data_IF_417607554313
#
_entry.id   IF_417607554313
#
_cell.length_a   1.000
_cell.length_b   1.000
_cell.length_c   1.000
_cell.angle_alpha   90.00
_cell.angle_beta   90.00
_cell.angle_gamma   90.00
#
_symmetry.space_group_name_H-M   'P 1'
#
loop_
_entity.id
_entity.type
_entity.pdbx_description
1 polymer ?
#
# COMPACT_ATOMS: atom_id res chain seq x y z
N UNK A 1 12.76 -49.29 68.80
CA UNK A 1 11.95 -48.35 69.83
C UNK A 1 11.30 -47.38 68.73
N UNK A 2 9.73 -47.94 68.95
CA UNK A 2 8.79 -46.93 67.98
C UNK A 2 8.89 -46.26 66.88
N UNK A 3 8.40 -46.58 65.74
CA UNK A 3 7.57 -46.09 64.51
C UNK A 3 6.53 -45.05 65.04
N UNK A 4 6.31 -43.87 64.97
CA UNK A 4 4.69 -43.50 64.77
C UNK A 4 4.05 -43.09 63.56
N UNK A 5 2.70 -43.83 63.53
CA UNK A 5 2.02 -43.89 62.38
C UNK A 5 1.05 -42.53 62.81
N UNK A 6 1.20 -41.05 62.18
CA UNK A 6 0.50 -40.30 62.26
C UNK A 6 -0.89 -40.55 61.42
N UNK A 7 -1.80 -40.88 61.73
CA UNK A 7 -3.18 -41.37 61.42
C UNK A 7 -4.27 -39.77 61.50
N UNK A 8 -4.01 -38.81 59.76
CA UNK A 8 -5.12 -37.74 59.85
C UNK A 8 -6.11 -37.78 59.24
N UNK A 9 -7.15 -38.39 60.36
CA UNK A 9 -8.53 -38.16 59.17
C UNK A 9 -9.24 -37.04 59.20
N UNK A 10 -9.33 -36.61 57.59
CA UNK A 10 -9.51 -36.17 56.87
C UNK A 10 -11.28 -36.08 56.89
N UNK A 11 -11.69 -34.92 57.76
CA UNK A 11 -13.30 -34.92 57.74
C UNK A 11 -13.73 -34.57 56.50
N UNK A 12 -15.05 -35.52 56.38
CA UNK A 12 -16.30 -35.68 54.82
C UNK A 12 -16.67 -34.41 54.63
N UNK A 13 -17.10 -33.14 55.55
CA UNK A 13 -17.17 -32.05 55.16
C UNK A 13 -16.34 -31.25 54.72
N UNK A 14 -14.48 -31.45 54.73
CA UNK A 14 -14.20 -30.45 54.12
C UNK A 14 -13.99 -31.14 52.86
N UNK A 15 -13.86 -32.48 52.40
CA UNK A 15 -13.71 -32.94 51.06
C UNK A 15 -15.41 -32.37 50.31
N UNK A 16 -16.56 -32.36 50.70
CA UNK A 16 -18.05 -31.92 50.43
C UNK A 16 -17.62 -30.56 49.88
N UNK A 17 -16.95 -29.79 50.85
CA UNK A 17 -16.90 -28.19 50.60
C UNK A 17 -15.98 -27.86 49.57
N UNK A 18 -14.40 -28.68 49.13
CA UNK A 18 -13.42 -28.33 48.48
C UNK A 18 -14.32 -28.96 46.81
N UNK A 19 -15.32 -30.04 46.88
CA UNK A 19 -15.51 -30.11 45.56
C UNK A 19 -17.08 -29.67 45.14
N UNK A 20 -17.30 -28.91 46.14
CA UNK A 20 -18.68 -27.42 45.69
C UNK A 20 -17.83 -26.56 45.07
N UNK A 21 -16.84 -26.05 45.87
CA UNK A 21 -15.92 -24.92 45.59
C UNK A 21 -15.37 -25.13 44.27
N UNK A 22 -14.85 -26.71 43.60
CA UNK A 22 -14.57 -26.05 42.30
C UNK A 22 -15.13 -26.62 41.15
N UNK A 23 -16.54 -27.08 41.74
CA UNK A 23 -17.54 -27.36 40.59
C UNK A 23 -18.23 -25.51 39.93
N UNK A 24 -18.36 -24.94 41.38
CA UNK A 24 -19.07 -23.50 40.90
C UNK A 24 -17.81 -22.94 40.21
N UNK A 25 -16.62 -22.86 40.64
CA UNK A 25 -15.65 -22.28 39.82
C UNK A 25 -15.47 -22.64 38.20
N UNK A 26 -15.50 -24.24 38.26
CA UNK A 26 -15.95 -24.53 36.42
C UNK A 26 -17.07 -23.93 36.08
N UNK A 27 -18.14 -23.63 36.59
CA UNK A 27 -19.33 -23.55 36.22
C UNK A 27 -19.68 -21.98 35.80
N UNK A 28 -18.73 -21.42 36.64
CA UNK A 28 -18.37 -19.57 36.46
C UNK A 28 -17.57 -19.64 35.01
N UNK A 29 -16.03 -20.40 35.46
CA UNK A 29 -15.47 -20.64 34.40
C UNK A 29 -15.97 -20.82 33.01
N UNK A 30 -16.57 -22.07 32.95
CA UNK A 30 -17.72 -22.02 31.87
C UNK A 30 -18.95 -20.93 31.27
N UNK A 31 -19.48 -20.19 32.50
CA UNK A 31 -20.28 -19.20 31.70
C UNK A 31 -19.12 -17.86 31.51
N UNK A 32 -18.29 -17.89 31.52
CA UNK A 32 -17.17 -16.72 31.64
C UNK A 32 -16.69 -16.93 29.81
N UNK A 33 -16.13 -18.05 29.60
CA UNK A 33 -15.98 -18.52 28.32
C UNK A 33 -16.89 -18.64 27.25
N UNK A 34 -18.06 -18.91 27.65
CA UNK A 34 -19.18 -18.97 27.24
C UNK A 34 -19.38 -17.55 26.51
N UNK A 35 -19.52 -16.22 28.20
CA UNK A 35 -19.92 -15.05 27.35
C UNK A 35 -18.81 -14.33 26.78
N UNK A 36 -17.71 -15.10 26.46
CA UNK A 36 -16.59 -14.61 25.90
C UNK A 36 -16.84 -14.92 24.46
N UNK A 37 -17.26 -16.24 23.94
CA UNK A 37 -16.88 -16.65 22.67
C UNK A 37 -18.59 -16.32 22.09
N UNK A 38 -19.52 -16.10 23.07
CA UNK A 38 -20.54 -14.61 22.25
C UNK A 38 -20.67 -13.40 21.91
N UNK A 39 -19.20 -12.68 22.63
CA UNK A 39 -18.23 -11.94 22.29
C UNK A 39 -17.85 -11.54 21.14
N UNK A 40 -17.30 -12.70 20.03
CA UNK A 40 -16.56 -12.20 18.78
C UNK A 40 -17.40 -12.16 17.99
N UNK A 41 -18.70 -12.28 17.78
CA UNK A 41 -19.15 -12.03 16.31
C UNK A 41 -19.81 -10.37 16.14
N UNK A 42 -18.21 -9.36 16.19
CA UNK A 42 -18.47 -7.97 15.45
C UNK A 42 -18.19 -8.41 14.34
N UNK A 43 -18.55 -9.10 13.20
CA UNK A 43 -18.81 -8.77 12.04
C UNK A 43 -19.48 -7.30 11.99
N UNK A 44 -18.66 -6.36 11.63
CA UNK A 44 -19.35 -5.17 10.93
C UNK A 44 -19.97 -5.62 9.87
N UNK A 45 -21.51 -5.57 10.42
CA UNK A 45 -22.72 -5.67 9.33
C UNK A 45 -22.53 -4.87 8.45
N UNK A 46 -22.39 -4.83 7.76
CA UNK A 46 -22.32 -4.25 5.94
C UNK A 46 -23.65 -4.13 5.90
N UNK A 47 -23.65 -2.57 5.77
CA UNK A 47 -25.52 -1.74 5.76
C UNK A 47 -25.44 -2.55 4.06
N UNK A 48 -26.29 -3.11 4.00
CA UNK A 48 -26.59 -3.12 2.29
C UNK A 48 -26.49 -1.88 1.22
N UNK A 49 -26.74 -1.17 2.16
CA UNK A 49 -26.77 0.28 0.86
C UNK A 49 -25.40 0.67 1.01
N UNK A 50 -24.58 0.12 1.45
CA UNK A 50 -22.96 0.81 0.88
C UNK A 50 -22.41 -0.55 0.62
N UNK A 51 -22.66 -1.62 -0.03
CA UNK A 51 -22.20 -2.71 -0.08
C UNK A 51 -21.10 -2.66 -1.24
N UNK A 52 -21.42 -1.93 -2.32
CA UNK A 52 -20.94 -1.71 -3.23
C UNK A 52 -19.18 -1.01 -3.08
N UNK A 53 -19.85 -0.33 -2.88
CA UNK A 53 -18.70 0.78 -2.10
C UNK A 53 -17.16 -0.15 -1.23
N UNK A 54 -18.50 -0.39 -0.39
CA UNK A 54 -17.26 -1.62 0.41
C UNK A 54 -16.63 -2.99 -0.25
N UNK A 55 -17.27 -3.51 -1.02
CA UNK A 55 -16.68 -4.77 -1.67
C UNK A 55 -15.69 -4.41 -2.73
N UNK A 56 -15.49 -3.98 -3.62
CA UNK A 56 -15.34 -3.07 -4.25
C UNK A 56 -14.12 -2.47 -4.30
N UNK A 57 -13.69 -1.59 -2.97
CA UNK A 57 -13.02 -1.17 -2.44
C UNK A 57 -11.91 -2.40 -1.56
N UNK A 58 -12.34 -3.27 -1.14
CA UNK A 58 -11.72 -4.12 -0.50
C UNK A 58 -12.11 -3.37 1.06
N UNK A 59 -13.01 -3.04 1.27
CA UNK A 59 -13.37 -2.18 2.74
C UNK A 59 -12.80 -1.08 3.16
N UNK A 60 -12.12 -0.38 1.70
CA UNK A 60 -12.21 0.85 2.10
C UNK A 60 -12.64 1.93 1.93
N UNK A 61 -14.58 1.79 1.83
CA UNK A 61 -15.14 2.46 1.47
C UNK A 61 -15.83 1.78 2.00
N UNK A 62 -16.63 2.43 3.31
CA UNK A 62 -17.92 1.68 4.15
C UNK A 62 -18.87 2.85 4.22
N UNK A 63 -19.02 4.31 3.51
CA UNK A 63 -19.82 5.25 3.53
C UNK A 63 -20.07 5.48 2.29
N UNK A 64 -20.27 5.43 1.46
CA UNK A 64 -20.40 5.49 -0.20
C UNK A 64 -21.90 4.89 -0.64
N UNK A 65 -23.32 5.23 -0.36
CA UNK A 65 -24.07 5.17 -0.71
C UNK A 65 -23.94 3.77 -2.49
N UNK A 66 -24.36 2.84 -2.44
CA UNK A 66 -24.33 2.13 -3.92
C UNK A 66 -24.84 3.05 -5.21
N UNK A 67 -25.91 3.87 -5.22
CA UNK A 67 -26.71 4.89 -5.94
C UNK A 67 -25.16 5.76 -6.30
N UNK A 68 -24.62 6.03 -5.21
CA UNK A 68 -23.60 7.59 -5.68
C UNK A 68 -22.29 7.05 -6.13
N UNK A 69 -21.88 5.43 -5.64
CA UNK A 69 -21.08 4.75 -5.96
C UNK A 69 -20.90 4.71 -7.54
N UNK A 70 -22.39 3.81 -8.27
CA UNK A 70 -22.60 3.40 -9.51
C UNK A 70 -22.37 4.84 -10.30
N UNK A 71 -23.43 5.94 -9.64
CA UNK A 71 -23.08 7.09 -10.96
C UNK A 71 -21.93 7.52 -10.73
N UNK A 72 -21.25 8.71 -9.66
CA UNK A 72 -20.62 9.31 -9.88
C UNK A 72 -18.63 8.27 -9.86
N UNK A 73 -18.52 7.40 -10.03
CA UNK A 73 -17.78 6.29 -9.69
C UNK A 73 -17.11 5.61 -10.59
N UNK A 74 -18.72 4.43 -10.58
CA UNK A 74 -18.34 3.10 -11.81
C UNK A 74 -18.53 4.08 -13.50
N UNK A 75 -19.62 4.78 -13.40
CA UNK A 75 -20.03 5.21 -14.74
C UNK A 75 -19.24 5.39 -15.09
N UNK A 76 -18.24 7.05 -15.15
CA UNK A 76 -17.57 7.48 -14.65
C UNK A 76 -15.85 7.49 -15.30
N UNK A 77 -16.05 5.95 -14.73
CA UNK A 77 -14.69 5.14 -14.67
C UNK A 77 -14.34 4.35 -16.19
N UNK A 78 -16.08 3.82 -16.28
CA UNK A 78 -16.03 2.62 -17.15
C UNK A 78 -16.18 3.31 -18.50
N UNK A 79 -16.63 4.98 -19.14
CA UNK A 79 -16.42 5.87 -19.72
C UNK A 79 -15.21 6.47 -20.07
N UNK A 80 -14.28 6.29 -19.22
CA UNK A 80 -13.36 7.36 -19.44
C UNK A 80 -12.51 6.78 -20.79
N UNK A 81 -11.31 7.72 -21.31
CA UNK A 81 -10.95 7.36 -22.44
C UNK A 81 -9.42 8.03 -21.58
N UNK A 82 -8.40 6.93 -21.74
CA UNK A 82 -7.31 7.18 -20.85
C UNK A 82 -6.21 7.75 -22.26
N UNK A 83 -6.49 6.98 -23.07
CA UNK A 83 -5.66 7.76 -24.69
C UNK A 83 -6.23 9.01 -25.16
N UNK A 84 -5.66 9.93 -25.71
CA UNK A 84 -6.00 10.75 -26.57
C UNK A 84 -6.51 10.23 -28.35
N UNK A 85 -5.40 9.41 -28.82
CA UNK A 85 -5.64 8.18 -30.02
C UNK A 85 -5.41 6.79 -29.04
N UNK A 86 -6.47 6.18 -29.70
CA UNK A 86 -6.29 4.51 -28.76
C UNK A 86 -5.56 3.70 -29.24
N UNK A 87 -5.70 3.76 -30.88
CA UNK A 87 -4.56 2.52 -31.97
C UNK A 87 -3.22 3.28 -31.63
N UNK A 88 -3.02 4.26 -31.60
CA UNK A 88 -1.19 4.59 -31.49
C UNK A 88 -0.91 6.07 -30.52
N UNK A 89 -1.14 5.92 -29.37
CA UNK A 89 -1.30 6.64 -27.78
C UNK A 89 -0.13 7.51 -28.78
N UNK A 90 1.28 7.09 -28.88
CA UNK A 90 2.58 8.20 -29.35
C UNK A 90 2.07 9.44 -30.87
N UNK A 91 1.18 8.70 -31.43
CA UNK A 91 0.90 9.30 -32.71
C UNK A 91 0.99 11.27 -32.02
N UNK A 92 1.69 11.83 -33.41
CA UNK A 92 2.09 13.14 -33.03
C UNK A 92 3.05 13.91 -32.24
N UNK A 93 2.84 12.74 -30.89
CA UNK A 93 4.13 13.22 -29.82
C UNK A 93 5.35 13.69 -30.32
N UNK A 94 5.48 15.15 -29.82
CA UNK A 94 7.20 14.93 -30.09
C UNK A 94 8.00 14.88 -28.99
N UNK A 95 7.69 15.88 -27.87
CA UNK A 95 8.04 15.02 -26.74
C UNK A 95 7.35 15.01 -25.46
N UNK A 96 8.03 14.40 -24.53
CA UNK A 96 6.80 13.53 -23.03
C UNK A 96 5.81 14.66 -22.63
N UNK A 97 6.04 15.55 -22.36
CA UNK A 97 4.94 16.82 -21.65
C UNK A 97 3.97 16.97 -22.99
N UNK A 98 3.90 16.73 -23.79
CA UNK A 98 2.61 16.53 -24.81
C UNK A 98 1.90 15.11 -24.60
N UNK A 99 2.44 13.93 -24.28
CA UNK A 99 2.11 12.94 -24.39
C UNK A 99 1.34 13.06 -22.29
N UNK A 100 2.21 13.42 -21.66
CA UNK A 100 1.87 13.63 -20.10
C UNK A 100 0.46 14.67 -20.24
N UNK A 101 0.34 15.83 -21.04
CA UNK A 101 -1.00 16.79 -21.90
C UNK A 101 -1.73 16.16 -21.60
N UNK A 102 -1.45 15.10 -23.14
CA UNK A 102 -3.16 14.65 -23.89
C UNK A 102 -3.73 13.16 -22.84
N UNK A 103 -3.04 12.90 -21.78
CA UNK A 103 -3.00 11.35 -21.71
C UNK A 103 -3.28 11.29 -20.46
N UNK A 104 -3.94 10.20 -20.21
CA UNK A 104 -3.89 9.68 -18.50
C UNK A 104 -4.73 10.56 -17.70
N UNK A 105 -5.79 10.91 -17.88
CA UNK A 105 -6.40 12.39 -16.94
C UNK A 105 -7.33 11.10 -15.66
N UNK A 106 -7.15 12.27 -14.76
CA UNK A 106 -8.01 11.49 -13.40
C UNK A 106 -9.61 11.24 -13.97
N UNK A 107 -10.14 9.97 -13.72
CA UNK A 107 -11.07 9.33 -13.54
C UNK A 107 -11.89 8.47 -12.51
N UNK A 108 -10.94 8.29 -11.20
CA UNK A 108 -11.55 8.24 -10.13
C UNK A 108 -11.35 9.42 -9.15
N UNK A 109 -12.44 10.05 -8.25
CA UNK A 109 -12.66 11.35 -7.81
C UNK A 109 -12.56 10.57 -6.40
N UNK A 110 -11.50 10.88 -5.43
CA UNK A 110 -11.14 10.68 -4.10
C UNK A 110 -11.85 11.35 -3.27
N UNK A 111 -13.02 10.85 -2.13
CA UNK A 111 -13.31 11.58 -1.48
C UNK A 111 -12.58 12.98 -0.82
N UNK A 112 -11.43 12.47 0.20
CA UNK A 112 -10.79 13.09 0.74
C UNK A 112 -9.65 13.14 -0.05
N UNK A 113 -9.35 13.84 -0.69
CA UNK A 113 -7.60 13.99 -1.62
C UNK A 113 -6.75 14.97 -1.09
N UNK A 114 -5.92 14.59 -0.24
CA UNK A 114 -4.83 15.12 0.32
C UNK A 114 -3.07 15.22 -0.37
N UNK A 115 -2.44 16.34 -0.28
CA UNK A 115 -1.04 15.76 -0.76
C UNK A 115 -0.55 15.90 0.72
N UNK A 116 0.38 15.12 0.88
CA UNK A 116 0.80 14.59 2.48
C UNK A 116 2.20 14.75 2.31
N UNK A 117 2.63 15.32 3.31
CA UNK A 117 4.17 15.92 3.51
C UNK A 117 4.45 17.62 3.28
N UNK A 118 2.71 18.34 2.88
CA UNK A 118 2.95 19.77 2.16
C UNK A 118 2.71 19.87 1.05
N UNK A 119 3.58 21.02 0.78
CA UNK A 119 3.53 21.59 -1.23
C UNK A 119 5.04 21.45 -1.32
N UNK A 120 5.00 21.10 -2.77
CA UNK A 120 6.15 21.10 -3.73
C UNK A 120 6.65 19.74 -3.93
N UNK A 121 7.55 19.39 -3.97
CA UNK A 121 8.52 17.69 -4.31
C UNK A 121 8.44 17.34 -3.21
N UNK A 122 8.31 15.93 -3.34
CA UNK A 122 8.49 15.06 -2.45
C UNK A 122 7.20 14.23 -1.59
N UNK A 123 6.44 15.14 -1.31
CA UNK A 123 4.67 15.31 -1.19
C UNK A 123 4.00 14.59 -2.04
N UNK A 124 3.25 13.71 -1.58
CA UNK A 124 2.20 12.87 -2.65
C UNK A 124 1.15 13.12 -2.54
N UNK A 125 0.10 12.93 -3.47
CA UNK A 125 -1.60 13.14 -2.87
C UNK A 125 -1.91 12.01 -3.08
N UNK A 126 -2.63 11.15 -1.61
CA UNK A 126 -3.09 10.01 -1.31
C UNK A 126 -3.94 10.19 -1.12
N UNK A 127 -4.97 9.02 -1.02
CA UNK A 127 -6.64 9.17 -1.17
C UNK A 127 -6.80 8.60 0.46
N UNK A 128 -7.46 9.47 1.24
CA UNK A 128 -8.17 9.10 2.41
C UNK A 128 -7.35 8.48 3.27
N UNK A 129 -6.28 9.19 3.32
CA UNK A 129 -5.08 8.57 4.07
C UNK A 129 -5.35 8.39 5.97
N UNK A 130 -6.52 9.58 6.10
CA UNK A 130 -6.82 9.35 7.78
C UNK A 130 -7.85 8.03 7.97
N UNK A 131 -8.51 7.49 6.77
CA UNK A 131 -9.29 6.33 6.81
C UNK A 131 -8.65 4.82 7.36
N UNK A 132 -7.47 4.95 7.08
CA UNK A 132 -6.61 3.73 7.58
C UNK A 132 -6.15 3.67 9.09
N UNK A 133 -6.56 4.82 9.87
CA UNK A 133 -6.41 4.62 11.48
C UNK A 133 -7.97 3.85 11.68
N UNK A 134 -8.52 3.84 11.71
CA UNK A 134 -9.86 2.52 11.49
C UNK A 134 -9.00 0.84 11.11
N UNK A 135 -8.96 1.49 9.91
CA UNK A 135 -8.93 0.07 8.91
C UNK A 135 -7.53 -0.54 9.70
N UNK A 136 -6.30 -0.17 9.75
CA UNK A 136 -5.23 -0.36 10.51
C UNK A 136 -5.44 -1.09 12.04
N UNK A 137 -6.18 -0.66 12.77
CA UNK A 137 -6.15 -1.39 14.02
C UNK A 137 -7.55 -2.49 14.47
N UNK A 138 -8.13 -2.57 13.54
CA UNK A 138 -8.92 -3.67 12.97
C UNK A 138 -8.32 -4.89 12.53
N UNK A 139 -6.88 -4.71 12.28
CA UNK A 139 -6.23 -6.00 11.76
C UNK A 139 -5.32 -6.44 12.93
N UNK A 140 -5.33 -7.90 13.24
CA UNK A 140 -4.40 -8.34 14.60
C UNK A 140 -3.60 -7.80 14.63
N UNK A 141 -2.22 -7.44 14.19
CA UNK A 141 -1.24 -6.45 14.55
C UNK A 141 -1.26 -5.24 14.63
N UNK A 142 -2.57 -4.38 14.89
CA UNK A 142 -3.12 -3.25 14.92
C UNK A 142 -2.40 -2.45 13.80
N UNK A 143 -1.73 -2.39 12.92
CA UNK A 143 -0.95 -2.02 12.22
C UNK A 143 -1.08 -2.01 10.83
N UNK A 144 -0.69 -0.98 9.55
CA UNK A 144 -0.57 -0.65 8.13
C UNK A 144 0.58 -1.06 7.89
N UNK A 145 0.94 -1.55 6.21
CA UNK A 145 2.07 -1.45 5.83
C UNK A 145 2.39 -0.36 4.52
N UNK A 146 3.61 0.57 4.93
CA UNK A 146 3.96 1.90 3.67
C UNK A 146 5.03 1.17 3.54
N UNK A 147 5.35 1.04 1.86
CA UNK A 147 6.25 1.14 0.89
C UNK A 147 6.69 2.91 0.28
N UNK A 148 8.04 2.77 0.85
CA UNK A 148 8.18 4.01 -0.03
C UNK A 148 9.93 4.00 -0.49
N UNK A 149 9.80 3.78 -2.06
CA UNK A 149 11.02 3.95 -2.92
C UNK A 149 11.84 4.95 -3.22
N UNK A 150 13.12 5.05 -3.32
CA UNK A 150 13.63 6.26 -3.92
C UNK A 150 13.34 7.54 -2.68
N UNK A 151 13.69 7.98 -1.71
CA UNK A 151 13.57 8.93 -0.81
C UNK A 151 14.22 9.76 -0.82
N UNK A 152 16.07 9.11 -1.21
CA UNK A 152 16.65 10.14 -1.88
C UNK A 152 16.97 11.56 -0.38
N UNK A 153 16.55 10.83 0.81
CA UNK A 153 16.59 11.80 2.09
C UNK A 153 15.45 12.62 2.39
N UNK A 154 14.49 12.78 1.29
CA UNK A 154 13.47 13.15 1.40
C UNK A 154 12.29 11.99 1.70
N UNK A 155 12.41 12.56 3.36
CA UNK A 155 10.75 12.26 4.59
C UNK A 155 9.41 13.00 4.43
N UNK A 156 9.48 13.50 3.74
CA UNK A 156 8.54 14.93 4.15
C UNK A 156 7.42 14.10 3.92
N UNK A 157 6.71 13.32 3.01
CA UNK A 157 5.43 12.19 2.71
C UNK A 157 5.79 11.37 3.73
N UNK A 158 6.21 10.80 4.53
CA UNK A 158 6.38 9.86 5.28
C UNK A 158 5.90 10.41 6.51
N UNK A 159 6.63 11.28 7.19
CA UNK A 159 6.33 12.08 8.47
C UNK A 159 5.14 12.88 8.02
N UNK A 160 4.66 13.16 6.78
CA UNK A 160 3.16 13.97 6.84
C UNK A 160 2.06 12.86 6.84
N UNK A 161 2.68 11.68 7.02
CA UNK A 161 1.61 10.34 7.45
C UNK A 161 1.67 10.32 8.76
N UNK A 162 2.68 10.44 9.12
CA UNK A 162 2.80 9.99 10.92
C UNK A 162 2.09 11.33 11.72
N UNK A 163 2.12 12.54 11.45
CA UNK A 163 1.18 13.82 11.63
C UNK A 163 0.14 13.76 11.32
N UNK A 164 -0.40 13.15 10.07
CA UNK A 164 -2.02 12.82 9.93
C UNK A 164 -2.63 12.09 10.79
N UNK A 165 -1.73 10.62 11.02
CA UNK A 165 -2.49 9.75 11.66
C UNK A 165 -2.49 10.32 13.67
N UNK A 166 -1.47 11.08 14.09
CA UNK A 166 -1.09 11.43 15.43
C UNK A 166 0.02 10.82 15.57
N UNK A 167 0.54 9.91 15.21
CA UNK A 167 1.53 8.71 15.71
C UNK A 167 2.05 7.82 14.80
N UNK A 168 2.81 6.78 15.80
CA UNK A 168 2.93 5.74 14.58
C UNK A 168 2.10 4.41 14.66
N UNK A 169 1.24 4.72 13.73
CA UNK A 169 0.17 3.71 12.94
C UNK A 169 0.55 2.66 11.92
N UNK A 170 1.13 2.90 11.15
CA UNK A 170 1.78 1.89 9.95
C UNK A 170 3.65 1.58 10.62
N UNK A 171 3.77 0.46 9.83
CA UNK A 171 5.28 -0.19 10.14
C UNK A 171 5.71 0.88 7.86
N UNK A 172 6.46 1.45 8.37
CA UNK A 172 6.67 2.27 7.04
C UNK A 172 8.20 1.87 6.77
N UNK A 173 8.55 1.07 5.29
CA UNK A 173 9.58 0.84 4.96
C UNK A 173 10.01 1.94 3.92
N UNK A 174 11.39 2.58 4.05
CA UNK A 174 11.92 3.17 3.23
C UNK A 174 13.22 2.59 2.80
N UNK A 175 12.78 2.88 1.15
CA UNK A 175 13.76 2.18 0.46
C UNK A 175 14.57 3.13 -0.62
N UNK A 176 15.78 3.01 -0.17
CA UNK A 176 17.03 3.53 -0.95
C UNK A 176 18.54 3.47 -1.19
N UNK A 177 18.87 2.99 -2.41
CA UNK A 177 20.48 2.58 -2.51
C UNK A 177 21.66 3.48 -2.05
N UNK A 178 21.04 4.76 -1.68
CA UNK A 178 22.57 6.11 -1.40
C UNK A 178 22.02 5.47 0.20
N UNK A 179 22.67 6.69 0.97
CA UNK A 179 22.98 6.32 2.33
C UNK A 179 21.97 7.46 2.97
N UNK A 180 21.09 7.43 3.09
CA UNK A 180 19.83 8.74 3.71
C UNK A 180 19.49 7.60 5.14
N UNK A 181 19.81 7.14 6.32
CA UNK A 181 19.53 6.86 7.16
C UNK A 181 19.44 8.14 8.18
N UNK A 182 18.13 7.91 9.02
CA UNK A 182 18.06 9.33 10.10
C UNK A 182 17.88 8.43 11.45
N UNK A 183 18.30 9.44 12.20
CA UNK A 183 18.24 9.15 13.94
C UNK A 183 16.63 10.18 14.48
N UNK A 184 16.48 10.62 13.71
CA UNK A 184 14.98 11.45 14.19
C UNK A 184 14.19 11.05 14.23
N UNK A 185 13.94 9.84 13.42
CA UNK A 185 12.92 8.65 13.19
C UNK A 185 13.08 7.97 14.18
N UNK A 186 13.19 7.58 15.20
CA UNK A 186 13.52 6.36 16.17
C UNK A 186 12.01 6.91 16.82
N UNK A 187 11.08 6.16 17.16
CA UNK A 187 9.65 5.60 17.67
C UNK A 187 8.86 6.08 16.53
N UNK A 188 8.39 6.86 15.39
CA UNK A 188 7.72 6.81 14.24
C UNK A 188 7.90 5.57 13.75
N UNK A 189 8.21 4.35 14.04
CA UNK A 189 7.86 3.05 12.96
C UNK A 189 8.38 3.60 11.38
N UNK A 190 9.52 4.22 11.59
CA UNK A 190 10.12 4.16 10.31
C UNK A 190 11.32 3.54 10.43
N UNK A 191 11.44 2.53 9.35
CA UNK A 191 12.70 1.74 8.86
C UNK A 191 13.21 1.84 7.46
N UNK A 192 14.50 2.39 7.83
CA UNK A 192 15.01 2.67 6.85
C UNK A 192 16.49 1.46 5.55
N UNK A 193 15.88 1.52 4.76
CA UNK A 193 17.17 -0.31 4.14
C UNK A 193 17.85 0.58 3.01
N UNK A 194 19.23 0.59 3.36
CA UNK A 194 20.37 0.58 1.71
C UNK A 194 19.92 -0.08 0.52
N UNK A 195 19.05 -0.36 0.36
CA UNK A 195 18.48 -1.24 -0.79
C UNK A 195 17.65 -0.57 -2.00
N UNK A 196 18.07 -0.75 -3.23
CA UNK A 196 17.54 -0.31 -4.41
C UNK A 196 16.66 -1.07 -5.06
N UNK A 197 15.75 -0.66 -5.44
CA UNK A 197 14.40 -1.61 -6.32
C UNK A 197 15.28 -1.93 -7.60
N UNK A 198 15.39 -3.35 -7.78
CA UNK A 198 15.92 -4.12 -8.59
C UNK A 198 14.72 -4.75 -9.65
N UNK A 199 15.27 -5.74 -10.84
CA UNK A 199 14.14 -5.64 -11.76
C UNK A 199 14.45 -7.47 -11.55
N UNK A 200 13.11 -8.14 -11.50
CA UNK A 200 13.13 -9.53 -11.55
C UNK A 200 13.57 -10.25 -12.97
N UNK A 201 12.80 -9.30 -13.89
CA UNK A 201 13.15 -9.82 -15.45
C UNK A 201 14.06 -9.61 -16.63
N UNK A 202 14.66 -7.73 -15.64
CA UNK A 202 15.87 -6.86 -16.55
C UNK A 202 17.30 -7.21 -15.90
N UNK A 203 18.25 -7.61 -15.93
CA UNK A 203 19.25 -7.84 -15.68
C UNK A 203 20.44 -6.55 -15.96
N UNK A 204 19.96 -5.71 -16.82
CA UNK A 204 20.64 -4.53 -17.39
C UNK A 204 20.50 -3.80 -16.48
N UNK A 205 19.29 -3.46 -15.95
CA UNK A 205 18.58 -1.87 -14.47
C UNK A 205 19.88 -1.69 -13.92
N UNK A 206 20.46 -1.01 -13.77
CA UNK A 206 21.71 -0.91 -12.67
C UNK A 206 22.86 -1.05 -12.47
N UNK A 207 23.23 -2.07 -13.83
CA UNK A 207 24.29 -3.01 -13.73
C UNK A 207 25.65 -3.01 -13.03
N UNK A 208 25.91 -1.14 -13.42
CA UNK A 208 26.86 -0.65 -13.05
C UNK A 208 26.34 0.13 -11.30
N UNK A 209 26.10 0.18 -11.05
CA UNK A 209 25.85 0.66 -9.34
C UNK A 209 25.95 -1.11 -8.39
N UNK A 210 24.96 -2.44 -9.09
CA UNK A 210 25.75 -3.47 -8.59
C UNK A 210 26.90 -3.68 -8.22
N UNK A 211 27.85 -3.46 -9.92
CA UNK A 211 29.24 -3.34 -10.10
C UNK A 211 30.05 -2.79 -9.00
N UNK A 212 29.73 -1.67 -8.05
CA UNK A 212 30.01 -0.87 -7.53
C UNK A 212 29.73 -1.43 -6.02
N UNK A 213 29.39 -2.61 -5.97
CA UNK A 213 28.90 -3.06 -4.84
C UNK A 213 27.29 -2.38 -4.57
N UNK A 214 26.34 -2.04 -4.71
CA UNK A 214 25.18 -1.36 -4.34
C UNK A 214 24.29 -2.39 -4.31
N UNK A 215 23.25 -2.24 -3.68
CA UNK A 215 22.19 -3.42 -3.22
C UNK A 215 21.12 -3.34 -3.71
N UNK A 216 20.38 -3.73 -4.85
CA UNK A 216 19.56 -4.05 -5.54
C UNK A 216 18.73 -5.49 -5.38
N UNK A 217 17.49 -5.42 -5.22
CA UNK A 217 16.69 -6.23 -4.82
C UNK A 217 15.62 -6.14 -5.33
N UNK A 218 15.01 -7.04 -5.77
CA UNK A 218 13.70 -7.28 -6.87
C UNK A 218 12.48 -6.50 -5.29
N UNK A 219 11.56 -6.41 -6.11
CA UNK A 219 10.07 -6.40 -5.21
C UNK A 219 9.56 -7.71 -4.36
N UNK A 220 9.75 -9.15 -4.90
CA UNK A 220 9.63 -10.41 -4.85
C UNK A 220 10.52 -10.48 -3.19
N UNK A 221 11.99 -9.81 -3.77
CA UNK A 221 12.87 -10.75 -2.32
C UNK A 221 13.04 -9.59 -1.19
N UNK A 222 12.78 -8.15 -1.84
CA UNK A 222 12.05 -7.10 -0.45
C UNK A 222 10.82 -7.73 0.25
N UNK A 223 9.83 -8.01 -0.45
CA UNK A 223 9.14 -8.60 0.44
C UNK A 223 9.48 -10.05 1.16
N UNK A 224 9.81 -10.68 0.79
CA UNK A 224 10.36 -12.39 1.61
C UNK A 224 11.60 -11.54 2.92
N UNK A 225 12.90 -10.85 2.26
CA UNK A 225 13.49 -10.49 3.32
C UNK A 225 12.81 -9.87 4.92
N UNK A 226 11.65 -9.08 4.34
CA UNK A 226 11.11 -8.27 5.41
C UNK A 226 9.92 -9.52 5.86
N UNK A 227 9.52 -10.65 5.41
CA UNK A 227 8.53 -11.51 6.05
C UNK A 227 7.30 -11.07 5.69
N UNK A 228 7.25 -9.81 4.50
CA UNK A 228 5.97 -9.57 3.98
C UNK A 228 5.32 -9.98 2.62
N UNK A 229 5.62 -11.32 2.78
CA UNK A 229 4.56 -11.89 1.27
C UNK A 229 3.04 -12.08 1.40
N UNK A 230 2.94 -12.33 2.71
CA UNK A 230 1.61 -12.40 2.55
C UNK A 230 1.10 -10.87 3.46
N UNK A 231 1.77 -10.28 3.39
CA UNK A 231 0.56 -8.41 3.83
C UNK A 231 0.44 -7.90 2.69
N UNK A 232 -0.36 -7.39 2.86
CA UNK A 232 -0.85 -6.28 2.16
C UNK A 232 -0.57 -5.16 2.37
N UNK A 233 0.05 -4.19 0.83
CA UNK A 233 0.79 -2.74 1.14
C UNK A 233 -0.49 -1.98 1.43
N UNK A 234 -0.41 -0.96 1.96
CA UNK A 234 -1.86 0.05 1.96
C UNK A 234 -1.02 1.03 1.40
N UNK A 235 0.11 1.49 1.35
CA UNK A 235 0.24 2.90 0.51
C UNK A 235 1.50 2.36 0.16
N UNK A 236 2.18 2.48 -0.82
CA UNK A 236 3.21 2.31 -2.01
C UNK A 236 3.59 3.15 -2.61
N UNK A 237 4.43 4.26 -2.46
CA UNK A 237 5.36 5.38 -3.15
C UNK A 237 6.64 5.07 -3.43
N UNK A 238 6.47 5.13 -5.06
CA UNK A 238 7.97 5.33 -6.08
C UNK A 238 7.80 6.59 -6.65
N UNK A 239 9.24 6.95 -6.82
CA UNK A 239 10.06 7.74 -7.07
C UNK A 239 11.30 7.42 -6.88
N UNK A 240 11.51 6.63 -8.34
CA UNK A 240 13.30 6.55 -8.07
C UNK A 240 13.76 6.50 -9.78
N UNK A 241 13.73 7.94 -10.32
CA UNK A 241 13.99 8.25 -11.17
C UNK A 241 14.46 7.54 -12.62
N UNK A 242 13.40 6.77 -12.99
CA UNK A 242 13.15 5.83 -13.86
C UNK A 242 12.93 4.47 -14.37
N UNK A 243 13.48 3.70 -12.46
CA UNK A 243 13.30 2.58 -12.07
C UNK A 243 11.47 2.06 -12.65
N UNK A 244 10.59 3.21 -12.33
CA UNK A 244 9.39 2.16 -12.62
C UNK A 244 9.02 1.48 -13.52
N UNK A 245 9.63 1.96 -15.09
CA UNK A 245 9.76 1.40 -16.26
C UNK A 245 10.28 -0.06 -16.26
N UNK A 246 11.04 -0.22 -14.91
CA UNK A 246 12.34 -1.85 -14.89
C UNK A 246 11.30 -2.61 -14.16
N UNK A 247 10.74 -2.25 -13.64
CA UNK A 247 10.11 -3.25 -12.22
C UNK A 247 8.82 -3.08 -11.96
N UNK A 248 7.89 -2.36 -12.89
CA UNK A 248 6.74 -2.60 -12.44
C UNK A 248 5.72 -3.97 -12.60
N UNK A 249 6.81 -5.16 -13.32
CA UNK A 249 6.14 -5.62 -13.66
C UNK A 249 5.97 -7.23 -12.14
N UNK A 250 6.55 -6.34 -11.51
CA UNK A 250 7.00 -7.25 -10.15
C UNK A 250 6.58 -6.87 -8.84
N UNK A 251 5.66 -5.85 -9.32
CA UNK A 251 4.69 -5.19 -7.92
C UNK A 251 3.34 -5.19 -8.58
N UNK A 252 3.19 -4.56 -10.03
CA UNK A 252 1.77 -4.25 -10.16
C UNK A 252 0.34 -5.39 -10.09
N UNK A 253 0.72 -6.59 -10.03
CA UNK A 253 -0.02 -7.24 -9.60
C UNK A 253 0.03 -7.88 -7.85
N UNK A 254 0.58 -7.07 -6.95
CA UNK A 254 0.98 -7.68 -5.65
C UNK A 254 -0.51 -6.95 -4.93
N UNK A 255 -0.78 -7.29 -3.90
CA UNK A 255 -1.65 -6.72 -2.85
C UNK A 255 -1.65 -5.17 -2.23
N UNK A 256 -1.90 -4.15 -3.36
CA UNK A 256 -1.25 -3.09 -2.94
C UNK A 256 -2.53 -2.04 -3.10
N UNK A 257 -3.18 -1.28 -1.88
CA UNK A 257 -4.45 -0.97 -1.65
C UNK A 257 -4.12 0.91 -2.39
N UNK A 258 -3.52 1.49 -2.45
CA UNK A 258 -2.46 2.84 -3.06
C UNK A 258 -0.79 2.71 -3.60
N UNK A 259 -1.22 2.78 -5.10
CA UNK A 259 0.50 3.50 -5.74
C UNK A 259 0.10 5.11 -5.83
N UNK A 260 1.39 5.91 -4.93
CA UNK A 260 1.55 6.92 -5.29
C UNK A 260 2.95 6.60 -6.26
N UNK A 261 3.64 7.04 -7.59
CA UNK A 261 4.22 6.37 -8.52
C UNK A 261 4.55 8.15 -8.69
N UNK A 262 5.79 8.41 -9.48
CA UNK A 262 6.40 9.28 -10.07
C UNK A 262 7.38 8.97 -11.10
N UNK A 263 6.77 8.96 -12.64
CA UNK A 263 7.13 8.70 -14.03
C UNK A 263 8.27 9.85 -14.41
N UNK A 264 9.21 9.27 -14.82
CA UNK A 264 10.61 10.01 -15.12
C UNK A 264 10.66 9.57 -16.81
N UNK A 265 10.46 10.68 -17.35
CA UNK A 265 10.36 10.59 -18.75
C UNK A 265 9.19 10.00 -19.65
N UNK A 266 9.56 9.32 -21.11
CA UNK A 266 8.94 8.15 -21.41
C UNK A 266 9.50 7.44 -22.18
N UNK A 267 9.37 6.04 -22.34
CA UNK A 267 9.72 4.66 -22.87
C UNK A 267 9.30 5.25 -24.31
N UNK A 268 10.07 4.52 -25.25
CA UNK A 268 10.18 4.26 -26.60
C UNK A 268 9.77 2.60 -27.12
N UNK A 269 8.65 2.08 -27.97
CA UNK A 269 8.50 0.84 -28.25
C UNK A 269 9.67 -0.26 -28.53
N UNK A 270 10.59 0.61 -29.25
CA UNK A 270 11.45 -0.49 -30.41
C UNK A 270 13.01 0.22 -30.01
N UNK A 271 13.09 0.80 -29.17
CA UNK A 271 14.58 1.40 -29.08
C UNK A 271 14.88 1.88 -27.10
N UNK A 272 15.74 1.12 -27.02
CA UNK A 272 16.12 1.87 -25.52
C UNK A 272 16.69 3.23 -25.38
N UNK A 273 16.39 4.10 -24.47
CA UNK A 273 16.69 5.53 -24.63
C UNK A 273 17.24 5.75 -23.48
N UNK A 274 18.37 6.49 -24.04
CA UNK A 274 19.52 7.26 -23.04
C UNK A 274 18.65 8.53 -22.44
N UNK A 275 18.53 8.62 -21.00
CA UNK A 275 17.86 9.91 -20.58
C UNK A 275 18.89 10.23 -19.09
N UNK A 276 18.59 11.58 -18.87
CA UNK A 276 19.46 12.05 -17.63
C UNK A 276 19.12 11.21 -16.65
N UNK A 277 17.84 10.20 -16.50
CA UNK A 277 17.51 9.23 -15.37
C UNK A 277 18.05 7.57 -15.59
N UNK A 278 19.00 7.76 -16.55
CA UNK A 278 18.90 6.10 -16.77
C UNK A 278 18.62 5.83 -18.02
N UNK A 279 19.27 4.28 -18.83
CA UNK A 279 18.48 3.97 -20.19
C UNK A 279 17.37 3.03 -19.90
N UNK A 280 16.07 3.49 -20.70
CA UNK A 280 15.09 3.08 -20.15
C UNK A 280 14.46 1.93 -21.41
N UNK A 281 13.73 0.89 -21.03
CA UNK A 281 13.94 -0.13 -21.79
C UNK A 281 12.87 0.06 -23.12
N UNK A 282 13.02 -0.77 -24.10
CA UNK A 282 12.28 -0.30 -25.41
C UNK A 282 10.99 -1.15 -24.56
N UNK A 283 9.90 -0.44 -24.59
CA UNK A 283 8.21 -0.75 -24.47
C UNK A 283 7.42 0.78 -24.70
N UNK A 284 6.60 0.18 -24.72
CA UNK A 284 5.29 0.84 -25.14
C UNK A 284 4.81 1.62 -23.81
N UNK A 285 4.77 2.75 -23.68
CA UNK A 285 4.38 3.55 -22.56
C UNK A 285 3.06 2.77 -22.05
N UNK A 286 2.47 2.48 -23.02
CA UNK A 286 0.88 2.31 -22.76
C UNK A 286 0.66 0.66 -22.09
N UNK A 287 1.84 -0.31 -22.12
CA UNK A 287 1.95 -1.61 -21.07
C UNK A 287 2.02 -1.38 -20.12
N UNK A 288 2.47 -0.03 -19.55
CA UNK A 288 2.62 -0.11 -17.98
C UNK A 288 1.20 0.23 -17.39
N UNK A 289 0.41 1.34 -18.07
CA UNK A 289 -0.93 1.97 -17.58
C UNK A 289 -1.40 1.11 -17.72
N UNK A 290 -1.46 0.91 -18.73
CA UNK A 290 -2.62 -0.71 -18.81
C UNK A 290 -2.33 -1.99 -17.84
N UNK A 291 -1.62 -2.34 -17.76
CA UNK A 291 -1.07 -3.18 -16.61
C UNK A 291 -1.61 -2.76 -15.29
N UNK A 292 -1.45 -1.29 -14.81
CA UNK A 292 -2.11 -1.20 -13.74
C UNK A 292 -3.55 -1.02 -14.24
N UNK A 293 -4.66 -0.62 -15.11
CA UNK A 293 -5.80 -0.61 -14.90
C UNK A 293 -5.97 -1.96 -15.48
N UNK A 294 -5.24 -3.28 -15.48
CA UNK A 294 -5.41 -4.32 -15.71
C UNK A 294 -5.74 -5.41 -14.52
N UNK A 295 -4.91 -4.13 -13.61
CA UNK A 295 -4.86 -5.14 -12.10
C UNK A 295 -5.71 -4.15 -11.07
N UNK A 296 -6.75 -3.22 -11.23
CA UNK A 296 -7.92 -2.92 -11.13
C UNK A 296 -7.19 -1.74 -10.32
N UNK A 297 -5.95 -0.59 -10.59
CA UNK A 297 -5.79 0.50 -9.72
C UNK A 297 -6.61 1.74 -11.02
N UNK A 298 -7.41 2.29 -9.90
CA UNK A 298 -8.27 3.52 -10.42
C UNK A 298 -7.41 4.94 -10.02
N UNK A 299 -6.94 5.21 -11.37
CA UNK A 299 -6.31 6.51 -11.78
C UNK A 299 -7.27 8.12 -10.82
N UNK A 300 -6.65 8.47 -9.02
CA UNK A 300 -6.89 9.31 -8.96
C UNK A 300 -6.73 10.73 -8.69
N UNK A 301 -5.22 10.76 -9.42
CA UNK A 301 -4.81 11.89 -9.39
C UNK A 301 -3.49 11.97 -10.54
N UNK A 302 -3.24 13.10 -10.66
CA UNK A 302 -2.25 13.37 -12.10
C UNK A 302 -1.23 14.59 -11.58
N UNK A 303 -0.29 15.24 -11.58
CA UNK A 303 0.47 16.33 -11.16
C UNK A 303 1.67 16.40 -12.18
N UNK A 304 1.91 17.36 -13.33
CA UNK A 304 2.56 17.12 -13.87
C UNK A 304 3.61 18.17 -13.42
N UNK A 305 4.56 17.96 -13.33
CA UNK A 305 6.66 18.43 -13.04
C UNK A 305 6.80 19.27 -14.06
N UNK A 306 5.62 20.75 -13.75
CA UNK A 306 6.24 21.60 -14.68
C UNK A 306 7.41 22.08 -14.78
N UNK A 307 8.08 22.52 -13.35
CA UNK A 307 9.10 23.66 -13.17
C UNK A 307 10.45 22.86 -13.39
N UNK A 308 10.83 21.41 -12.36
CA UNK A 308 11.71 21.06 -12.72
C UNK A 308 11.99 20.08 -13.47
N UNK A 309 11.05 19.12 -14.25
CA UNK A 309 11.13 18.41 -14.79
C UNK A 309 10.30 18.71 -16.41
N UNK A 310 10.43 20.05 -16.83
CA UNK A 310 9.96 20.55 -18.05
C UNK A 310 8.48 19.86 -18.76
N UNK A 311 7.60 19.31 -17.45
CA UNK A 311 6.64 18.34 -18.15
C UNK A 311 6.86 16.99 -18.37
N UNK A 312 8.50 16.61 -18.16
CA UNK A 312 8.99 15.42 -18.28
C UNK A 312 8.50 14.29 -17.18
N UNK A 313 8.64 14.66 -16.32
CA UNK A 313 8.17 13.91 -14.66
C UNK A 313 6.49 13.96 -14.22
N UNK A 314 5.94 13.30 -14.04
CA UNK A 314 4.68 13.26 -13.77
C UNK A 314 4.39 12.26 -12.62
N UNK A 315 3.97 12.96 -11.75
CA UNK A 315 3.27 12.46 -10.24
C UNK A 315 1.96 11.89 -10.80
N UNK A 316 1.30 10.64 -10.43
CA UNK A 316 0.50 9.49 -10.93
C UNK A 316 0.15 9.25 -9.09
N UNK A 317 -1.55 9.09 -9.10
CA UNK A 317 -1.96 8.68 -7.78
C UNK A 317 -2.89 7.26 -8.01
N UNK A 318 -3.05 6.23 -7.84
CA UNK A 318 -4.04 5.51 -8.02
C UNK A 318 -4.83 4.46 -6.86
N UNK A 319 -5.92 4.14 -6.47
CA UNK A 319 -6.61 3.60 -5.89
C UNK A 319 -7.26 2.18 -6.55
N UNK A 320 -6.77 1.26 -5.82
CA UNK A 320 -6.89 -0.61 -5.68
C UNK A 320 -8.58 -0.79 -5.87
N UNK A 321 -9.16 -0.97 -7.07
CA UNK A 321 -10.59 -1.45 -6.92
C UNK A 321 -10.80 -2.87 -6.94
N UNK A 322 -11.48 -3.72 -6.88
CA UNK A 322 -11.91 -5.02 -7.88
C UNK A 322 -12.06 -4.89 -9.45
N UNK A 323 -12.14 -5.84 -10.00
CA UNK A 323 -12.37 -5.78 -11.78
C UNK A 323 -13.56 -5.69 -11.67
N UNK A 324 -14.64 -5.66 -10.88
CA UNK A 324 -16.10 -5.50 -11.24
C UNK A 324 -16.51 -4.02 -11.54
N UNK A 325 -15.88 -3.34 -10.71
CA UNK A 325 -15.94 -1.57 -10.73
C UNK A 325 -15.55 -1.62 -12.39
N UNK A 326 -14.96 -1.75 -13.04
CA UNK A 326 -14.65 -1.81 -14.31
C UNK A 326 -15.58 -2.22 -15.69
N UNK A 327 -16.57 -3.31 -14.93
CA UNK A 327 -16.96 -4.11 -15.80
C UNK A 327 -18.47 -3.44 -16.38
#
# INVERSE_FOLDING_TARGET
>A
MKQQLLSGSVSWKTVIFWTLVTNLWTALFCRMHRALEESTDLTTTVIPEYSLAYDQSFGFFDDIPNEKWQRLYQNRARQARHYRVLEDPLQGIKFPAQWNFFNGDPYFVCPHKRKIGGLGGGPKWTCDAERLVRIARERPDASCLVYSIGSRGNYLWELGLIELWGGPLCEIHVFDFGDFQRNDTEGWNIHYHQWGLGSSYSSKYRKRAIARGQTFLSFQEIRRRLGHEERTIDLFKIDCEGCEWHNYKDWVSADIRQIMIETHDLPLPHTEKDTPFGIFPAMKVTDFFDALKDNGFALFSKEVNSQRGFGRSVEWSFLKLRRDFFA
#
